data_IF_574426688711
#
_entry.id   IF_574426688711
#
_cell.length_a   1.000
_cell.length_b   1.000
_cell.length_c   1.000
_cell.angle_alpha   90.00
_cell.angle_beta   90.00
_cell.angle_gamma   90.00
#
_symmetry.space_group_name_H-M   'P 1'
#
loop_
_entity.id
_entity.type
_entity.pdbx_description
1 polymer ?
#
# COMPACT_ATOMS: atom_id res chain seq x y z
N UNK A 1 7.34 -2.65 21.52
CA UNK A 1 7.88 -2.94 20.01
C UNK A 1 7.39 -4.05 19.24
N UNK A 2 7.08 -4.63 19.71
CA UNK A 2 6.75 -6.18 18.65
C UNK A 2 5.96 -5.58 17.70
N UNK A 3 5.62 -6.28 16.55
CA UNK A 3 6.79 -7.06 16.04
C UNK A 3 8.24 -6.52 15.96
N UNK A 4 8.99 -5.44 15.95
CA UNK A 4 9.97 -4.97 16.25
C UNK A 4 10.81 -5.20 17.30
N UNK A 5 11.95 -5.59 17.30
CA UNK A 5 13.14 -5.75 18.06
C UNK A 5 13.39 -4.90 18.90
N UNK A 6 13.62 -3.36 18.13
CA UNK A 6 13.81 -2.52 19.09
C UNK A 6 13.40 -0.62 18.46
N UNK A 7 13.68 0.10 18.93
CA UNK A 7 12.84 1.51 18.47
C UNK A 7 13.35 2.11 17.35
N UNK A 8 14.73 1.42 16.78
CA UNK A 8 15.24 2.52 15.56
C UNK A 8 14.26 1.45 14.37
N UNK A 9 14.22 0.22 14.48
CA UNK A 9 13.24 -0.70 13.93
C UNK A 9 12.18 -0.12 13.61
N UNK A 10 11.50 -0.01 14.63
CA UNK A 10 10.28 0.58 15.01
C UNK A 10 9.71 1.91 13.89
N UNK A 11 10.60 2.56 14.51
CA UNK A 11 10.38 4.45 13.71
C UNK A 11 10.54 4.27 12.32
N UNK A 12 11.92 3.35 11.71
CA UNK A 12 12.53 3.11 10.48
C UNK A 12 10.72 1.89 9.42
N UNK A 13 10.61 1.09 10.06
CA UNK A 13 9.33 0.46 9.46
C UNK A 13 7.82 1.16 9.64
N UNK A 14 7.94 2.54 10.61
CA UNK A 14 6.27 2.98 10.80
C UNK A 14 6.94 4.18 9.22
N UNK A 15 7.95 4.88 9.42
CA UNK A 15 7.96 5.69 8.01
C UNK A 15 8.20 5.10 6.80
N UNK A 16 8.41 3.77 6.69
CA UNK A 16 8.19 3.19 5.68
C UNK A 16 6.60 2.43 5.37
N UNK A 17 6.00 2.35 6.22
CA UNK A 17 4.44 1.50 5.94
C UNK A 17 3.31 3.09 5.56
N UNK A 18 3.54 3.95 6.73
CA UNK A 18 2.42 5.05 7.42
C UNK A 18 3.06 6.50 5.78
N UNK A 19 3.79 6.26 5.14
CA UNK A 19 4.06 7.43 4.24
C UNK A 19 3.19 7.07 2.92
N UNK A 20 2.66 6.58 2.77
CA UNK A 20 1.84 6.69 1.13
C UNK A 20 2.86 5.87 0.46
N UNK A 21 2.12 5.64 -0.90
CA UNK A 21 2.69 4.68 -1.93
C UNK A 21 3.79 5.79 -2.56
N UNK A 22 3.66 6.97 -2.61
CA UNK A 22 4.48 7.79 -3.16
C UNK A 22 5.39 8.72 -1.91
N UNK A 23 6.35 8.75 -1.97
CA UNK A 23 7.50 9.30 -1.10
C UNK A 23 7.80 11.00 -1.38
N UNK A 24 7.24 11.59 -0.30
CA UNK A 24 7.36 13.12 -0.39
C UNK A 24 8.28 13.57 -0.28
N UNK A 25 8.56 14.75 -0.35
CA UNK A 25 9.88 15.54 0.27
C UNK A 25 10.10 15.63 1.71
N UNK A 26 8.72 15.92 2.04
CA UNK A 26 8.47 16.09 3.73
C UNK A 26 8.94 14.87 4.37
N UNK A 27 8.44 13.46 3.59
CA UNK A 27 8.18 12.36 3.99
C UNK A 27 10.11 12.07 3.96
N UNK A 28 10.86 12.75 3.41
CA UNK A 28 12.43 12.09 3.10
C UNK A 28 12.73 13.27 3.91
N UNK A 29 12.71 14.15 4.98
CA UNK A 29 12.86 15.33 5.83
C UNK A 29 12.90 14.25 7.20
N UNK A 30 11.82 13.54 7.34
CA UNK A 30 11.41 12.86 8.66
C UNK A 30 12.38 11.63 8.59
N UNK A 31 13.01 10.87 7.18
CA UNK A 31 13.57 9.96 7.49
C UNK A 31 14.65 10.17 7.54
N UNK A 32 15.58 11.65 7.70
CA UNK A 32 16.57 11.79 7.54
C UNK A 32 16.98 12.51 9.06
N UNK A 33 15.30 12.98 9.63
CA UNK A 33 15.48 12.99 11.75
C UNK A 33 15.14 11.55 12.06
N UNK A 34 15.14 10.79 11.44
CA UNK A 34 15.32 9.35 11.84
C UNK A 34 16.80 8.96 12.07
N UNK A 35 17.40 8.55 10.98
CA UNK A 35 18.79 8.27 10.45
C UNK A 35 19.92 9.39 11.13
N UNK A 36 19.63 10.06 11.54
CA UNK A 36 20.43 11.57 12.03
C UNK A 36 19.88 11.76 13.47
N UNK A 37 19.29 10.64 13.98
CA UNK A 37 19.26 10.93 15.81
C UNK A 37 20.44 10.81 16.34
N UNK A 38 20.98 11.13 17.51
CA UNK A 38 21.66 10.89 18.31
C UNK A 38 21.47 9.23 19.11
N UNK A 39 20.17 9.03 18.79
CA UNK A 39 19.90 7.40 19.46
C UNK A 39 19.84 6.22 18.06
N UNK A 40 20.32 6.61 16.89
CA UNK A 40 20.32 5.99 15.91
C UNK A 40 21.20 5.04 15.89
N UNK A 41 20.93 3.56 15.95
CA UNK A 41 22.18 2.79 15.92
C UNK A 41 22.02 1.86 14.79
N UNK A 42 23.02 2.09 13.65
CA UNK A 42 23.18 1.15 12.26
C UNK A 42 22.90 -0.56 12.50
N UNK A 43 23.17 -0.66 13.67
CA UNK A 43 22.96 -1.90 13.92
C UNK A 43 21.99 -2.67 14.33
N UNK A 44 21.38 -2.07 14.67
CA UNK A 44 19.90 -2.68 15.61
C UNK A 44 18.84 -2.75 13.97
N UNK A 45 18.91 -1.60 13.08
CA UNK A 45 18.50 -1.65 11.72
C UNK A 45 18.74 -2.95 10.26
N UNK A 46 20.16 -3.36 10.83
CA UNK A 46 20.99 -4.03 9.53
C UNK A 46 20.59 -5.46 10.36
N UNK A 47 20.28 -5.63 11.48
CA UNK A 47 20.27 -7.15 12.06
C UNK A 47 19.20 -7.38 12.03
N UNK A 48 18.03 -6.55 11.66
CA UNK A 48 16.39 -6.35 11.81
C UNK A 48 15.74 -7.49 10.71
N UNK A 49 15.14 -8.69 11.02
CA UNK A 49 14.51 -9.65 10.19
C UNK A 49 13.34 -8.94 9.90
N UNK A 50 13.55 -8.11 8.67
CA UNK A 50 12.61 -7.33 8.50
C UNK A 50 10.80 -7.61 7.40
N UNK A 51 11.52 -9.06 6.81
CA UNK A 51 10.59 -9.95 6.03
C UNK A 51 9.52 -10.34 7.10
N UNK A 52 10.28 -11.30 8.23
CA UNK A 52 9.43 -11.68 9.00
C UNK A 52 8.32 -10.94 9.83
N UNK A 53 8.94 -9.56 9.98
CA UNK A 53 8.08 -8.10 11.10
C UNK A 53 7.28 -8.08 9.82
N UNK A 54 7.43 -7.40 8.10
CA UNK A 54 6.57 -7.14 7.41
C UNK A 54 5.71 -8.54 6.98
N UNK A 55 5.82 -9.98 6.81
CA UNK A 55 4.70 -10.80 7.14
C UNK A 55 3.81 -11.03 8.30
N UNK A 56 4.32 -10.56 9.69
CA UNK A 56 3.43 -10.03 10.58
C UNK A 56 2.58 -9.54 10.51
N UNK A 57 2.79 -8.00 10.08
CA UNK A 57 1.85 -7.18 10.22
C UNK A 57 0.82 -7.30 8.92
N UNK A 58 1.18 -7.79 7.90
CA UNK A 58 0.62 -7.78 6.85
C UNK A 58 -0.22 -8.90 6.66
N UNK A 59 -0.21 -9.59 7.90
CA UNK A 59 -1.11 -11.30 8.27
C UNK A 59 -1.13 -11.70 6.81
N UNK A 60 0.40 -11.78 6.19
CA UNK A 60 0.49 -12.33 4.89
C UNK A 60 1.07 -14.08 5.36
N UNK A 61 0.74 -14.31 4.20
CA UNK A 61 0.97 -16.24 4.38
C UNK A 61 2.48 -16.53 4.29
N UNK A 62 3.33 -17.05 5.29
CA UNK A 62 4.76 -16.93 4.93
C UNK A 62 4.98 -18.06 3.82
N UNK A 63 4.39 -18.47 3.07
CA UNK A 63 4.46 -19.04 1.60
C UNK A 63 4.65 -18.48 0.70
N UNK A 64 4.25 -17.10 0.99
CA UNK A 64 4.38 -15.78 -0.07
C UNK A 64 5.95 -14.94 -0.07
N UNK A 65 6.51 -15.37 0.82
CA UNK A 65 8.08 -14.79 1.23
C UNK A 65 9.15 -14.58 0.21
N UNK A 66 9.27 -15.70 -1.12
CA UNK A 66 9.62 -15.39 -1.69
C UNK A 66 9.60 -14.47 -3.31
N UNK A 67 8.26 -13.72 -3.06
CA UNK A 67 8.41 -12.64 -4.43
C UNK A 67 8.63 -11.68 -3.56
N UNK A 68 9.70 -11.33 -4.53
CA UNK A 68 9.44 -9.76 -4.97
C UNK A 68 9.10 -8.86 -5.34
N UNK A 69 7.38 -9.32 -5.58
CA UNK A 69 6.35 -8.91 -6.08
C UNK A 69 5.73 -7.47 -5.60
N UNK A 70 6.36 -7.08 -4.11
CA UNK A 70 5.98 -6.21 -3.83
C UNK A 70 6.96 -4.88 -4.44
N UNK A 71 7.80 -4.96 -5.36
CA UNK A 71 8.30 -4.58 -6.08
C UNK A 71 7.14 -3.90 -7.67
N UNK A 72 6.57 -4.78 -7.37
CA UNK A 72 5.33 -4.53 -8.17
C UNK A 72 4.31 -3.22 -8.26
N UNK A 73 4.81 -1.95 -8.23
CA UNK A 73 3.80 -0.97 -7.92
C UNK A 73 2.54 -1.04 -7.93
N UNK A 74 1.34 -2.08 -8.79
CA UNK A 74 0.62 -1.94 -9.00
C UNK A 74 -0.21 -3.08 -7.84
N UNK A 75 0.45 -4.18 -6.94
CA UNK A 75 -0.21 -4.99 -5.62
C UNK A 75 -1.93 -4.66 -5.75
N UNK A 76 -2.56 -5.72 -6.87
CA UNK A 76 -3.96 -6.11 -6.90
C UNK A 76 -4.52 -5.12 -7.77
N UNK A 77 -4.15 -3.94 -8.22
CA UNK A 77 -4.89 -3.44 -8.92
C UNK A 77 -4.57 -3.93 -10.96
N UNK A 78 -5.83 -3.81 -11.32
CA UNK A 78 -5.86 -4.00 -12.80
C UNK A 78 -6.61 -3.43 -13.43
N UNK A 79 -6.68 -3.45 -14.95
CA UNK A 79 -6.94 -2.57 -15.77
C UNK A 79 -8.43 -3.54 -16.40
N UNK A 80 -9.93 -3.16 -16.12
CA UNK A 80 -10.69 -3.70 -16.79
C UNK A 80 -11.54 -2.91 -17.44
N UNK A 81 -12.14 -3.54 -18.41
CA UNK A 81 -13.31 -2.90 -18.82
C UNK A 81 -14.42 -2.79 -18.38
N UNK A 82 -15.05 -1.76 -17.68
CA UNK A 82 -16.10 -1.87 -16.64
C UNK A 82 -17.18 -1.18 -17.52
N UNK A 83 -18.55 -1.80 -17.24
CA UNK A 83 -19.66 -1.19 -17.61
C UNK A 83 -20.70 -1.11 -16.55
N UNK A 84 -21.32 0.47 -16.23
CA UNK A 84 -22.11 0.86 -15.53
C UNK A 84 -23.23 0.94 -16.17
N UNK A 85 -24.42 0.79 -15.50
CA UNK A 85 -25.49 1.00 -16.23
C UNK A 85 -26.17 2.16 -15.21
N UNK A 86 -26.49 3.51 -15.70
CA UNK A 86 -27.04 4.57 -15.22
C UNK A 86 -28.47 4.78 -15.40
N UNK A 87 -29.16 4.51 -13.93
CA UNK A 87 -30.54 5.06 -14.15
C UNK A 87 -31.14 6.93 -14.86
N UNK A 88 -31.51 7.19 -15.69
CA UNK A 88 -32.09 8.09 -15.51
C UNK A 88 -33.40 8.53 -15.42
N UNK A 89 -34.09 9.67 -14.92
CA UNK A 89 -35.31 10.01 -14.14
C UNK A 89 -36.01 9.83 -15.41
N UNK A 90 -37.20 10.02 -15.31
CA UNK A 90 -38.13 9.58 -16.28
C UNK A 90 -38.83 11.30 -17.30
N UNK A 91 -38.52 12.21 -16.24
CA UNK A 91 -38.64 13.33 -17.15
C UNK A 91 -37.73 13.96 -17.34
N UNK A 92 -36.33 13.13 -17.91
CA UNK A 92 -34.99 13.36 -18.76
C UNK A 92 -35.16 13.44 -20.29
N UNK A 93 -34.79 13.90 -20.86
CA UNK A 93 -34.50 13.93 -22.36
C UNK A 93 -35.07 12.64 -22.73
N UNK A 94 -33.81 12.22 -21.96
CA UNK A 94 -33.78 10.50 -22.52
C UNK A 94 -34.08 9.70 -21.38
N UNK A 95 -35.18 9.20 -21.30
CA UNK A 95 -35.39 8.36 -19.81
C UNK A 95 -34.97 6.92 -19.63
N UNK A 96 -34.21 6.32 -18.58
CA UNK A 96 -34.31 4.77 -18.86
C UNK A 96 -32.99 4.86 -18.51
N UNK A 97 -32.52 3.59 -17.84
CA UNK A 97 -31.05 3.31 -17.71
C UNK A 97 -30.16 3.31 -19.02
N UNK A 98 -29.11 3.92 -18.86
CA UNK A 98 -27.84 4.39 -20.18
C UNK A 98 -27.18 3.42 -19.46
N UNK A 99 -26.21 2.51 -20.25
CA UNK A 99 -24.71 2.00 -19.98
C UNK A 99 -23.53 2.73 -20.44
N UNK A 100 -22.64 2.85 -19.82
CA UNK A 100 -21.40 3.43 -19.78
C UNK A 100 -20.29 2.42 -19.80
N UNK A 101 -19.50 2.49 -20.99
CA UNK A 101 -17.90 1.42 -21.00
C UNK A 101 -16.83 2.02 -21.19
N UNK A 102 -16.12 1.65 -19.98
CA UNK A 102 -14.94 2.45 -19.92
C UNK A 102 -14.16 1.42 -20.03
N UNK A 103 -13.11 1.92 -20.68
CA UNK A 103 -12.12 0.61 -21.25
C UNK A 103 -11.17 1.12 -20.42
N UNK A 104 -10.24 0.36 -20.30
CA UNK A 104 -8.61 0.57 -19.19
C UNK A 104 -9.00 0.95 -17.55
N UNK A 105 -10.03 0.62 -17.37
CA UNK A 105 -10.19 1.05 -15.98
C UNK A 105 -9.42 0.83 -15.20
N UNK A 106 -9.11 1.35 -14.42
CA UNK A 106 -7.49 0.75 -13.09
C UNK A 106 -8.45 1.12 -11.63
N UNK A 107 -8.65 -0.81 -11.29
CA UNK A 107 -9.58 -0.73 -10.14
C UNK A 107 -8.91 -2.17 -9.29
N UNK A 108 -9.19 -2.36 -7.82
CA UNK A 108 -9.10 -3.29 -7.25
C UNK A 108 -10.38 -3.97 -6.71
N UNK A 109 -10.04 -5.18 -6.35
CA UNK A 109 -11.21 -6.10 -5.45
C UNK A 109 -11.37 -5.38 -4.18
N UNK A 110 -12.36 -4.70 -3.90
CA UNK A 110 -12.49 -4.73 -2.17
C UNK A 110 -12.59 -6.29 -1.15
N UNK A 111 -12.79 -7.00 -2.11
CA UNK A 111 -12.72 -8.37 -0.97
C UNK A 111 -11.37 -8.35 -1.37
N UNK A 112 -10.34 -8.44 -1.94
CA UNK A 112 -8.86 -9.07 -1.36
C UNK A 112 -8.50 -8.08 -0.67
N UNK A 113 -8.83 -7.28 0.00
CA UNK A 113 -8.42 -6.57 0.95
C UNK A 113 -8.75 -6.37 2.10
N UNK A 114 -9.45 -7.34 2.67
CA UNK A 114 -10.73 -8.01 3.86
C UNK A 114 -9.96 -9.34 4.17
#
# INVERSE_FOLDING_TARGET
>A
FHPYPNENSLRLGDWFWNQGTLKSRSSFKQLLNIVGSSEFRPEDVCNTKWAAIDCELGNNDPSFVDLAEWLDDDAGWKRTTITISVPFPRCSVHPGPKNYTVTDFYCCSLVSVI
#
